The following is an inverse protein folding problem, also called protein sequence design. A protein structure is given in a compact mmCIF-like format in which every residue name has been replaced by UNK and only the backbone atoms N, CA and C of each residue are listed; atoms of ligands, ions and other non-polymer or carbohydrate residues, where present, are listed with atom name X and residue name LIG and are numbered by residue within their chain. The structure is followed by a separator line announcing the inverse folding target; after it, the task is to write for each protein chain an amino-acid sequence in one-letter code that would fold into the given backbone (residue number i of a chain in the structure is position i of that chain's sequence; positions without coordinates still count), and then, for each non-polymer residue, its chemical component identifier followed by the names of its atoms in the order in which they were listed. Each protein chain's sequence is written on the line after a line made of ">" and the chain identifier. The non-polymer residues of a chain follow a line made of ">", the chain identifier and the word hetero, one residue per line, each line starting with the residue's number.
data_IF_874745626275
#
_entry.id   IF_874745626275
#
_cell.length_a   1.000
_cell.length_b   1.000
_cell.length_c   1.000
_cell.angle_alpha   90.00
_cell.angle_beta   90.00
_cell.angle_gamma   90.00
#
_symmetry.space_group_name_H-M   'P 1'
#
loop_
_entity.id
_entity.type
_entity.pdbx_description
1 polymer ?
#
# COMPACT_ATOMS: atom_id res chain seq x y z
N UNK A 1 -8.92 16.61 -25.83
CA UNK A 1 -9.69 15.82 -25.10
C UNK A 1 -9.59 14.41 -26.21
N UNK A 2 -8.84 13.29 -26.05
CA UNK A 2 -9.70 12.34 -26.86
C UNK A 2 -10.45 11.90 -26.93
N UNK A 3 -11.27 11.72 -28.09
CA UNK A 3 -12.52 11.57 -28.66
C UNK A 3 -13.21 9.86 -28.06
N UNK A 4 -11.92 9.01 -27.72
CA UNK A 4 -12.46 7.17 -28.02
C UNK A 4 -10.89 7.25 -27.18
N UNK A 5 -10.90 5.73 -26.43
CA UNK A 5 -10.17 5.00 -25.93
C UNK A 5 -8.82 4.71 -26.60
N UNK A 6 -8.85 4.49 -28.00
CA UNK A 6 -7.86 4.07 -28.76
C UNK A 6 -7.31 5.57 -28.75
N UNK A 7 -7.29 6.25 -29.19
CA UNK A 7 -6.77 8.11 -29.34
C UNK A 7 -5.86 8.23 -27.85
N UNK A 8 -6.92 8.10 -26.98
CA UNK A 8 -6.63 8.16 -25.52
C UNK A 8 -4.99 7.09 -25.34
N UNK A 9 -5.62 6.04 -25.16
CA UNK A 9 -4.28 5.46 -25.41
C UNK A 9 -2.95 5.60 -25.91
N UNK A 10 -3.27 5.82 -26.89
CA UNK A 10 -2.23 6.23 -27.87
C UNK A 10 -1.44 7.53 -27.74
N UNK A 11 -2.77 8.59 -27.11
CA UNK A 11 -1.53 9.98 -26.93
C UNK A 11 -0.77 9.33 -25.97
N UNK A 12 -1.35 8.66 -24.57
CA UNK A 12 -0.73 8.94 -23.41
C UNK A 12 0.65 7.92 -23.78
N UNK A 13 0.42 6.78 -24.49
CA UNK A 13 1.47 6.41 -24.44
C UNK A 13 2.63 6.75 -25.14
N UNK A 14 1.91 8.01 -26.20
CA UNK A 14 3.49 8.59 -26.94
C UNK A 14 4.17 9.39 -26.23
N UNK A 15 3.51 9.85 -24.53
CA UNK A 15 3.94 10.70 -23.65
C UNK A 15 4.69 10.15 -22.89
N UNK A 16 4.62 8.53 -22.49
CA UNK A 16 5.18 7.62 -21.37
C UNK A 16 6.68 7.30 -22.43
N UNK A 17 6.36 7.31 -23.49
CA UNK A 17 7.85 7.31 -24.71
C UNK A 17 8.59 8.21 -24.24
N UNK A 18 9.28 9.53 -23.71
CA UNK A 18 9.23 10.33 -23.44
C UNK A 18 9.71 10.51 -22.19
N UNK A 19 9.32 9.64 -21.38
CA UNK A 19 9.75 9.62 -19.76
C UNK A 19 10.86 8.09 -19.55
N UNK A 20 11.94 9.08 -19.66
CA UNK A 20 13.72 7.97 -19.13
C UNK A 20 13.79 7.95 -17.87
N UNK A 21 13.54 8.92 -17.41
CA UNK A 21 14.06 8.67 -15.48
C UNK A 21 13.42 9.41 -15.06
N UNK A 22 13.34 9.73 -13.60
CA UNK A 22 12.62 9.90 -12.43
C UNK A 22 12.37 11.82 -12.77
N UNK A 23 11.40 12.08 -13.98
CA UNK A 23 11.31 13.72 -14.28
C UNK A 23 9.94 14.16 -13.77
N UNK A 24 10.23 14.81 -12.50
CA UNK A 24 8.78 15.19 -11.93
C UNK A 24 8.00 15.60 -12.66
N UNK A 25 8.57 16.72 -13.54
CA UNK A 25 7.48 17.71 -14.53
C UNK A 25 6.73 16.52 -15.66
N UNK A 26 7.31 15.78 -16.04
CA UNK A 26 6.95 14.54 -17.10
C UNK A 26 5.95 13.57 -15.96
N UNK A 27 6.31 13.17 -14.69
CA UNK A 27 5.26 12.62 -13.96
C UNK A 27 3.99 13.15 -14.00
N UNK A 28 3.81 14.63 -13.71
CA UNK A 28 2.71 15.12 -13.18
C UNK A 28 2.37 15.34 -14.11
N UNK A 29 2.67 15.41 -15.51
CA UNK A 29 2.35 15.80 -17.17
C UNK A 29 1.46 14.30 -17.33
N UNK A 30 2.20 13.15 -16.95
CA UNK A 30 1.00 11.73 -17.00
C UNK A 30 0.06 12.51 -16.40
N UNK A 31 0.27 12.25 -14.92
CA UNK A 31 -0.94 12.57 -13.46
C UNK A 31 -2.10 13.25 -14.24
N UNK A 32 -1.80 14.61 -14.69
CA UNK A 32 -2.83 15.41 -15.20
C UNK A 32 -3.41 14.82 -16.46
N UNK A 33 -2.89 14.23 -17.49
CA UNK A 33 -3.11 13.81 -18.67
C UNK A 33 -4.41 12.03 -18.17
N UNK A 34 -3.84 11.77 -17.20
CA UNK A 34 -5.09 10.38 -16.56
C UNK A 34 -5.41 11.39 -16.01
N UNK A 35 -5.90 12.48 -15.32
CA UNK A 35 -6.87 13.09 -14.98
C UNK A 35 -7.98 12.98 -15.79
N UNK A 36 -7.67 13.66 -16.98
CA UNK A 36 -8.23 14.27 -18.48
C UNK A 36 -8.83 13.27 -19.06
N UNK A 37 -8.15 11.69 -19.41
CA UNK A 37 -8.65 10.71 -19.64
C UNK A 37 -9.22 9.46 -18.64
N UNK A 38 -10.02 10.61 -17.96
CA UNK A 38 -10.49 9.72 -16.24
C UNK A 38 -11.69 8.08 -17.12
N UNK A 39 -12.26 8.47 -18.10
CA UNK A 39 -13.45 7.69 -18.68
C UNK A 39 -12.93 6.53 -19.40
N UNK A 40 -11.51 6.53 -19.77
CA UNK A 40 -10.47 5.80 -20.12
C UNK A 40 -9.61 5.07 -19.48
N UNK A 41 -9.64 5.10 -17.72
CA UNK A 41 -9.19 4.47 -16.94
C UNK A 41 -8.05 3.26 -17.20
N UNK A 42 -9.07 2.09 -17.69
CA UNK A 42 -8.59 0.80 -17.94
C UNK A 42 -7.65 0.72 -19.13
N UNK A 43 -7.80 1.46 -19.81
CA UNK A 43 -7.11 1.50 -21.26
C UNK A 43 -5.83 2.49 -20.91
N UNK A 44 -5.68 3.20 -20.01
CA UNK A 44 -4.11 4.28 -19.74
C UNK A 44 -3.47 3.31 -18.64
N UNK A 45 -4.05 2.42 -17.83
CA UNK A 45 -3.57 1.29 -16.70
C UNK A 45 -2.94 0.08 -17.55
N UNK A 46 -3.20 -0.31 -18.56
CA UNK A 46 -2.36 -1.03 -19.66
C UNK A 46 -1.78 -0.86 -20.29
N UNK A 47 -1.85 -0.01 -20.90
CA UNK A 47 -0.74 1.29 -21.58
C UNK A 47 0.29 1.20 -20.49
N UNK A 48 0.02 2.25 -18.96
CA UNK A 48 1.17 1.98 -17.90
C UNK A 48 2.47 0.42 -17.51
N UNK A 49 1.29 -0.27 -18.09
CA UNK A 49 1.80 -1.75 -17.35
C UNK A 49 2.70 -2.30 -18.67
N UNK A 50 1.92 -2.26 -19.63
CA UNK A 50 3.09 -2.10 -21.49
C UNK A 50 4.27 -1.63 -21.31
N UNK A 51 4.04 -0.25 -20.42
CA UNK A 51 5.27 0.53 -20.46
C UNK A 51 6.36 0.18 -19.62
N UNK A 52 6.03 -0.38 -18.42
CA UNK A 52 7.02 -1.09 -17.27
C UNK A 52 7.15 -2.50 -17.57
N UNK A 53 6.46 -3.63 -18.64
CA UNK A 53 7.19 -4.77 -19.17
C UNK A 53 8.05 -4.11 -20.44
N UNK A 54 7.64 -3.70 -21.24
CA UNK A 54 8.83 -2.97 -22.35
C UNK A 54 9.99 -2.15 -21.93
N UNK A 55 10.06 -1.15 -21.20
CA UNK A 55 11.45 -0.61 -21.26
C UNK A 55 12.78 -0.79 -20.63
N UNK A 56 13.96 -0.47 -20.72
CA UNK A 56 14.59 -1.26 -19.85
C UNK A 56 14.45 -0.75 -18.28
N UNK A 57 15.63 -1.83 -17.35
CA UNK A 57 15.38 -1.72 -16.43
C UNK A 57 15.46 -0.56 -15.10
N UNK A 58 16.62 0.23 -15.62
CA UNK A 58 16.73 2.04 -15.04
C UNK A 58 15.32 2.46 -15.16
N UNK A 59 14.62 2.20 -16.25
CA UNK A 59 13.12 3.25 -16.51
C UNK A 59 12.42 2.72 -16.05
N UNK A 60 12.09 1.69 -15.66
CA UNK A 60 10.75 0.82 -15.06
C UNK A 60 10.56 1.64 -13.55
N UNK A 61 11.22 1.70 -12.81
CA UNK A 61 11.36 2.75 -11.92
C UNK A 61 10.18 4.09 -11.69
N UNK A 62 10.61 4.85 -12.93
CA UNK A 62 10.07 6.01 -12.98
C UNK A 62 8.21 5.76 -13.87
N UNK A 63 8.41 5.22 -14.51
CA UNK A 63 6.81 4.47 -15.01
C UNK A 63 6.29 3.88 -13.57
N UNK A 64 6.61 3.10 -12.43
CA UNK A 64 6.16 2.92 -11.19
C UNK A 64 5.68 4.15 -10.37
N UNK A 65 6.69 5.21 -10.91
CA UNK A 65 6.10 6.52 -10.05
C UNK A 65 4.95 7.41 -10.32
N UNK A 66 4.88 7.29 -11.98
CA UNK A 66 3.58 7.39 -12.82
C UNK A 66 2.49 6.85 -11.90
N UNK A 67 2.41 5.61 -11.91
CA UNK A 67 1.28 4.74 -11.27
C UNK A 67 0.82 5.42 -9.90
N UNK A 68 2.20 5.27 -8.95
CA UNK A 68 1.97 5.45 -7.58
C UNK A 68 1.33 7.45 -7.63
N UNK A 69 1.81 8.34 -8.64
CA UNK A 69 0.95 9.58 -8.39
C UNK A 69 -0.29 9.58 -8.86
N UNK A 70 -0.68 8.69 -9.99
CA UNK A 70 -2.27 8.52 -10.11
C UNK A 70 -3.00 8.18 -9.20
N UNK A 71 -2.67 7.08 -8.66
CA UNK A 71 -3.20 6.41 -7.12
C UNK A 71 -3.38 7.42 -5.98
N UNK A 72 -2.83 8.64 -6.17
CA UNK A 72 -2.40 9.68 -4.67
C UNK A 72 -2.90 11.13 -5.19
N UNK A 73 -3.49 11.33 -6.48
CA UNK A 73 -3.94 12.40 -7.17
C UNK A 73 -4.58 12.41 -7.78
N UNK A 74 -5.35 11.47 -8.36
CA UNK A 74 -6.04 11.07 -9.16
C UNK A 74 -7.40 10.87 -8.74
N UNK A 75 -8.72 11.44 -8.55
CA UNK A 75 -9.76 11.05 -7.97
C UNK A 75 -10.88 10.91 -8.07
N UNK A 76 -11.57 11.08 -10.23
CA UNK A 76 -12.22 11.54 -10.54
C UNK A 76 -12.94 9.81 -10.46
N UNK A 77 -14.22 9.65 -11.06
CA UNK A 77 -14.90 8.06 -11.20
C UNK A 77 -14.32 7.00 -11.88
N UNK A 78 -13.09 7.33 -12.77
CA UNK A 78 -12.66 6.46 -13.27
C UNK A 78 -12.33 5.32 -12.69
N UNK A 79 -12.21 5.31 -11.51
CA UNK A 79 -11.41 3.69 -10.53
C UNK A 79 -10.02 3.45 -11.25
N UNK A 80 -9.53 3.75 -11.15
CA UNK A 80 -7.65 3.79 -10.76
C UNK A 80 -7.40 3.04 -10.57
N UNK A 81 -7.76 2.60 -9.14
CA UNK A 81 -7.11 2.42 -8.24
C UNK A 81 -7.46 1.01 -8.42
N UNK A 82 -8.75 0.39 -8.73
CA UNK A 82 -9.46 -0.95 -9.16
C UNK A 82 -8.32 -1.51 -10.22
N UNK A 83 -8.41 -0.51 -11.52
CA UNK A 83 -7.62 -0.96 -12.52
C UNK A 83 -6.34 -0.68 -12.12
N UNK A 84 -5.48 -0.60 -11.61
CA UNK A 84 -4.21 -0.69 -10.57
C UNK A 84 -4.17 -1.86 -10.22
N UNK A 85 -5.13 -2.56 -8.84
CA UNK A 85 -5.03 -3.06 -8.20
C UNK A 85 -5.28 -4.79 -8.82
N UNK A 86 -5.74 -4.82 -9.88
CA UNK A 86 -5.46 -5.83 -10.80
C UNK A 86 -4.14 -5.73 -11.43
N UNK A 87 -3.56 -5.44 -11.66
CA UNK A 87 -1.94 -5.30 -12.84
C UNK A 87 -1.03 -5.09 -11.59
N UNK A 88 -1.29 -4.51 -10.29
CA UNK A 88 0.08 -4.19 -9.63
C UNK A 88 0.79 -5.19 -8.81
N UNK A 89 0.39 -6.84 -8.64
CA UNK A 89 0.99 -7.23 -8.41
C UNK A 89 1.91 -7.89 -9.89
N UNK A 90 1.76 -8.09 -10.53
CA UNK A 90 2.61 -8.58 -11.83
C UNK A 90 3.68 -7.78 -12.00
N UNK A 91 3.12 -6.29 -12.03
CA UNK A 91 4.49 -5.49 -12.26
C UNK A 91 5.42 -5.42 -11.39
N UNK A 92 4.72 -5.16 -9.93
CA UNK A 92 5.53 -4.68 -9.05
C UNK A 92 6.33 -6.06 -9.25
N UNK A 93 6.16 -7.39 -8.98
CA UNK A 93 7.28 -8.24 -9.21
C UNK A 93 7.97 -8.64 -10.23
N UNK A 94 7.73 -8.00 -11.43
CA UNK A 94 8.23 -7.67 -12.95
C UNK A 94 9.55 -6.53 -12.83
N UNK A 95 9.12 -5.94 -11.74
CA UNK A 95 10.34 -4.15 -11.66
C UNK A 95 11.39 -5.10 -10.49
N UNK A 96 10.88 -6.08 -9.27
CA UNK A 96 11.90 -6.56 -8.94
C UNK A 96 13.08 -7.46 -9.31
N UNK A 97 12.21 -8.17 -9.75
CA UNK A 97 13.53 -9.47 -10.55
C UNK A 97 14.32 -9.05 -11.69
N UNK A 98 13.45 -7.26 -12.37
CA UNK A 98 14.94 -7.09 -13.27
C UNK A 98 15.70 -5.52 -12.71
N UNK A 99 15.21 -5.53 -11.48
CA UNK A 99 16.11 -4.69 -10.81
C UNK A 99 17.15 -4.68 -10.19
N UNK A 100 17.79 -3.59 -9.98
CA UNK A 100 19.33 -3.91 -9.43
C UNK A 100 18.88 -3.45 -7.84
N UNK A 101 19.76 -3.84 -7.32
CA UNK A 101 19.23 -3.15 -5.19
C UNK A 101 18.88 -1.90 -5.43
N UNK A 102 19.59 -0.94 -5.83
CA UNK A 102 18.71 0.66 -6.05
C UNK A 102 17.76 0.59 -6.20
N UNK A 103 17.04 -0.18 -7.20
CA UNK A 103 15.78 -0.12 -7.74
C UNK A 103 14.92 -0.83 -6.46
N UNK A 104 15.47 -1.96 -5.97
CA UNK A 104 14.78 -3.09 -4.61
C UNK A 104 14.29 -2.26 -3.69
N UNK A 105 15.46 -1.29 -3.13
CA UNK A 105 14.81 -0.46 -1.73
C UNK A 105 14.23 0.71 -1.93
N UNK A 106 14.00 0.95 -3.48
CA UNK A 106 13.55 2.25 -4.40
C UNK A 106 11.83 1.83 -3.65
N UNK A 107 11.81 0.16 -4.26
CA UNK A 107 10.52 -0.27 -4.23
C UNK A 107 10.05 -0.56 -2.85
N UNK A 108 10.89 -0.97 -2.89
CA UNK A 108 10.63 -1.25 -0.87
C UNK A 108 9.55 -0.01 -0.13
N UNK A 109 10.63 1.33 -0.35
CA UNK A 109 10.02 2.41 0.09
C UNK A 109 8.48 2.43 -0.65
N UNK A 110 8.77 2.47 -2.03
CA UNK A 110 7.32 2.72 -2.74
C UNK A 110 6.35 1.71 -2.29
N UNK A 111 6.26 0.58 -1.96
CA UNK A 111 5.74 -0.21 -1.60
C UNK A 111 4.83 -0.19 -0.01
N UNK A 112 5.56 1.24 0.42
CA UNK A 112 4.99 1.26 1.55
C UNK A 112 4.11 2.56 1.75
N UNK A 113 4.01 3.16 0.36
CA UNK A 113 3.12 4.37 0.49
C UNK A 113 1.38 3.93 0.08
N UNK A 114 1.58 2.30 -0.57
CA UNK A 114 0.33 2.19 -0.74
C UNK A 114 -0.34 1.42 0.67
N UNK A 115 0.41 1.09 1.87
CA UNK A 115 -0.31 1.04 2.88
C UNK A 115 -1.81 1.92 2.80
N UNK A 116 -3.33 1.65 3.26
CA UNK A 116 -4.65 2.41 3.12
C UNK A 116 -4.90 2.57 1.91
N UNK A 117 -4.19 2.15 1.12
CA UNK A 117 -4.64 2.46 -0.64
C UNK A 117 -4.83 1.19 -1.00
N UNK A 118 -4.12 0.19 -1.07
CA UNK A 118 -5.08 -1.38 -1.46
C UNK A 118 -4.95 -2.00 -0.64
N UNK A 119 -6.27 -3.35 -0.72
CA UNK A 119 -6.64 -4.21 0.37
C UNK A 119 -5.22 -4.70 1.19
N UNK A 120 -5.30 -5.09 2.09
CA UNK A 120 -4.31 -5.70 2.62
C UNK A 120 -3.74 -7.33 2.07
N UNK A 121 -4.86 -7.79 1.51
CA UNK A 121 -4.64 -8.81 0.80
C UNK A 121 -3.84 -9.12 -0.58
N UNK A 122 -3.96 -7.63 -1.13
CA UNK A 122 -3.50 -7.42 -2.34
C UNK A 122 -1.61 -6.93 -1.98
N UNK A 123 -1.54 -6.13 -1.18
CA UNK A 123 -0.39 -6.08 -0.12
C UNK A 123 0.61 -7.24 0.09
N UNK A 124 -0.19 -7.98 1.01
CA UNK A 124 0.35 -9.35 1.68
C UNK A 124 0.75 -10.37 0.51
N UNK A 125 -0.05 -10.38 -0.71
CA UNK A 125 0.18 -11.18 -1.50
C UNK A 125 1.67 -10.62 -2.21
N UNK A 126 2.00 -9.10 -2.43
CA UNK A 126 2.84 -8.87 -2.99
C UNK A 126 4.14 -9.18 -2.77
N UNK A 127 3.89 -8.68 -0.71
CA UNK A 127 5.21 -8.90 0.11
C UNK A 127 5.38 -10.47 0.01
N UNK A 128 4.80 -11.43 -0.03
CA UNK A 128 4.82 -12.74 0.52
C UNK A 128 5.81 -13.29 -0.82
N UNK A 129 5.44 -12.52 -1.78
CA UNK A 129 6.12 -13.03 -3.13
C UNK A 129 7.62 -12.93 -3.46
N UNK A 130 7.47 -11.31 -3.23
CA UNK A 130 8.38 -10.63 -2.70
C UNK A 130 10.30 -11.61 -1.93
N UNK A 131 9.33 -11.91 -1.00
CA UNK A 131 10.02 -12.47 -0.14
C UNK A 131 11.08 -13.80 -0.22
N UNK A 132 9.59 -14.35 -1.27
CA UNK A 132 9.96 -15.76 -1.46
C UNK A 132 10.91 -15.83 -2.56
N UNK A 133 11.47 -14.59 -3.35
CA UNK A 133 12.38 -14.12 -4.01
C UNK A 133 14.03 -13.61 -3.36
N UNK A 134 13.82 -13.00 -2.56
CA UNK A 134 14.64 -12.12 -1.22
C UNK A 134 14.05 -12.81 0.33
N UNK A 135 14.90 -13.37 0.73
CA UNK A 135 14.42 -13.60 2.28
C UNK A 135 14.73 -12.18 3.09
N UNK A 136 15.31 -11.40 2.49
CA UNK A 136 15.18 -10.13 3.45
C UNK A 136 13.89 -9.07 3.27
N UNK A 137 13.56 -9.16 2.14
CA UNK A 137 12.52 -8.17 2.42
C UNK A 137 11.14 -8.82 3.59
N UNK A 138 10.88 -7.71 4.57
CA UNK A 138 9.99 -7.78 5.12
C UNK A 138 8.67 -7.99 4.95
N UNK A 139 7.71 -9.34 5.52
CA UNK A 139 6.39 -9.31 5.42
C UNK A 139 6.03 -8.16 6.54
N UNK A 140 5.70 -7.07 6.10
CA UNK A 140 5.28 -5.73 7.17
C UNK A 140 3.59 -6.65 7.09
N UNK A 141 2.62 -6.83 6.04
CA UNK A 141 1.59 -6.86 6.06
C UNK A 141 1.42 -8.06 7.06
N UNK A 142 -0.03 -7.79 8.35
CA UNK A 142 -0.11 -9.14 8.76
C UNK A 142 -1.55 -10.08 7.88
N UNK A 143 -1.35 -10.94 8.17
CA UNK A 143 -2.13 -11.94 7.13
C UNK A 143 -3.74 -11.17 7.28
N UNK A 144 -4.34 -11.37 6.31
CA UNK A 144 -5.56 -11.58 5.94
C UNK A 144 -6.35 -12.60 7.51
N UNK A 145 -6.61 -12.16 8.50
CA UNK A 145 -7.54 -12.81 9.55
C UNK A 145 -8.85 -13.84 8.39
N UNK A 146 -8.92 -14.94 8.26
CA UNK A 146 -9.70 -15.90 7.28
C UNK A 146 -10.85 -15.66 9.07
N UNK A 147 -11.99 -14.54 9.60
CA UNK A 147 -12.31 -15.07 10.48
C UNK A 147 -13.77 -16.07 9.94
N UNK A 148 -13.49 -16.77 10.76
CA UNK A 148 -14.58 -17.88 10.78
C UNK A 148 -16.09 -17.15 11.10
N UNK A 149 -17.06 -16.77 9.97
CA UNK A 149 -18.77 -15.98 10.91
C UNK A 149 -18.63 -17.45 12.08
N UNK A 150 -18.79 -16.74 12.95
CA UNK A 150 -19.57 -17.18 14.22
C UNK A 150 -20.96 -17.78 13.84
N UNK A 151 -21.60 -19.01 13.24
CA UNK A 151 -22.78 -19.05 13.16
C UNK A 151 -23.33 -20.20 12.09
N UNK A 152 -22.19 -21.06 11.66
CA UNK A 152 -22.79 -22.31 11.30
C UNK A 152 -22.18 -23.25 11.73
N UNK A 153 -22.42 -24.24 12.72
CA UNK A 153 -22.06 -25.23 13.57
C UNK A 153 -22.67 -26.57 12.60
N UNK A 154 -21.65 -27.47 12.42
CA UNK A 154 -21.68 -28.20 11.32
C UNK A 154 -22.55 -29.23 12.37
N UNK A 155 -23.36 -29.76 12.36
CA UNK A 155 -23.86 -30.82 12.74
C UNK A 155 -22.93 -32.35 12.67
N UNK A 156 -23.15 -33.10 13.71
CA UNK A 156 -22.99 -33.90 13.57
C UNK A 156 -23.95 -35.06 13.07
N UNK A 157 -23.51 -36.07 11.54
CA UNK A 157 -24.93 -36.83 11.85
C UNK A 157 -23.94 -37.75 12.88
N UNK A 158 -25.43 -38.46 13.55
CA UNK A 158 -25.19 -39.80 14.35
C UNK A 158 -26.04 -40.54 13.71
N UNK A 159 -25.09 -41.52 13.40
CA UNK A 159 -25.57 -42.88 12.93
C UNK A 159 -25.86 -43.49 14.32
N UNK A 160 -27.18 -44.33 13.69
CA UNK A 160 -28.17 -45.33 14.94
C UNK A 160 -27.50 -46.16 15.01
N UNK A 161 -26.92 -47.24 15.92
CA UNK A 161 -27.77 -48.66 16.79
C UNK A 161 -27.46 -48.80 18.24
N UNK A 162 -28.15 -49.69 18.80
CA UNK A 162 -29.18 -49.89 19.71
C UNK A 162 -28.34 -50.12 21.09
N UNK A 163 -28.70 -49.58 22.38
CA UNK A 163 -29.39 -50.86 23.44
C UNK A 163 -28.11 -51.04 24.58
N UNK A 164 -28.50 -51.27 25.74
CA UNK A 164 -29.26 -50.71 27.00
C UNK A 164 -28.26 -50.50 28.19
N UNK A 165 -29.02 -49.11 29.00
CA UNK A 165 -29.17 -48.71 30.86
C UNK A 165 -27.97 -49.25 31.87
N UNK A 166 -27.22 -48.52 32.35
CA UNK A 166 -26.86 -48.28 33.39
C UNK A 166 -26.18 -47.23 34.07
N UNK A 167 -26.87 -46.60 35.30
CA UNK A 167 -26.28 -46.18 36.32
C UNK A 167 -26.12 -44.38 36.29
N UNK A 168 -26.57 -43.41 36.64
CA UNK A 168 -26.54 -41.73 37.12
C UNK A 168 -25.14 -41.77 37.79
N UNK A 169 -24.35 -40.44 37.02
CA UNK A 169 -23.45 -39.88 38.08
C UNK A 169 -23.44 -38.19 37.74
N UNK A 170 -24.25 -37.60 37.86
CA UNK A 170 -24.50 -35.90 37.74
C UNK A 170 -23.26 -35.20 38.93
N UNK A 171 -21.91 -35.00 37.79
CA UNK A 171 -21.04 -34.14 38.59
C UNK A 171 -21.73 -32.83 38.56
N UNK A 172 -22.36 -32.42 40.11
CA UNK A 172 -22.26 -30.63 40.59
C UNK A 172 -20.77 -30.03 41.27
N UNK A 173 -20.46 -29.41 40.25
CA UNK A 173 -18.88 -28.47 41.08
C UNK A 173 -19.79 -27.85 42.30
N UNK A 174 -19.20 -28.54 43.21
CA UNK A 174 -19.43 -27.28 44.91
C UNK A 174 -18.79 -26.31 44.62
N UNK A 175 -19.01 -24.65 44.49
CA UNK A 175 -18.97 -23.88 44.91
C UNK A 175 -17.79 -23.44 45.74
N UNK A 176 -17.03 -21.89 45.46
CA UNK A 176 -16.56 -21.35 46.81
C UNK A 176 -16.82 -19.85 46.14
N UNK A 177 -18.00 -19.39 46.30
CA UNK A 177 -18.01 -17.70 46.75
C UNK A 177 -17.17 -17.09 47.66
N UNK A 178 -16.13 -16.07 47.20
CA UNK A 178 -16.13 -15.01 48.11
C UNK A 178 -16.16 -13.64 47.36
N UNK A 179 -17.02 -12.83 47.92
CA UNK A 179 -17.11 -11.17 47.49
C UNK A 179 -16.14 -10.33 48.34
N UNK A 180 -16.22 -9.62 47.79
CA UNK A 180 -16.17 -8.15 48.56
C UNK A 180 -14.51 -7.98 48.97
N UNK A 181 -13.99 -6.37 49.16
CA UNK A 181 -14.16 -5.51 48.61
C UNK A 181 -13.74 -4.28 48.73
N UNK A 182 -13.14 -3.29 48.23
CA UNK A 182 -12.93 -1.56 48.65
C UNK A 182 -11.57 -1.72 49.62
N UNK A 183 -10.94 -0.63 48.83
CA UNK A 183 -10.37 0.62 49.54
C UNK A 183 -9.26 1.03 49.84
N UNK A 184 -8.48 2.13 49.36
CA UNK A 184 -7.61 3.00 49.89
C UNK A 184 -6.06 3.07 50.13
N UNK A 185 -5.05 3.44 49.59
CA UNK A 185 -5.02 5.47 49.13
C UNK A 185 -3.51 5.37 49.26
N UNK A 186 -3.08 6.53 47.86
CA UNK A 186 -2.16 7.43 48.89
C UNK A 186 -1.33 7.96 47.36
N UNK A 187 -1.66 9.05 46.73
CA UNK A 187 -1.14 10.47 45.93
C UNK A 187 0.18 10.19 46.31
N UNK A 188 1.09 10.96 45.41
CA UNK A 188 2.47 12.03 45.66
C UNK A 188 2.45 12.57 44.30
N UNK A 189 2.34 14.11 44.68
CA UNK A 189 2.18 15.00 43.23
C UNK A 189 4.19 15.10 43.01
N UNK A 190 4.09 16.01 42.23
CA UNK A 190 5.16 16.94 41.77
C UNK A 190 5.89 16.76 41.01
N UNK A 191 6.52 17.54 39.78
CA UNK A 191 6.49 18.97 39.23
C UNK A 191 6.95 19.26 37.90
N UNK A 192 6.24 20.08 36.88
CA UNK A 192 7.18 20.82 36.15
C UNK A 192 8.28 20.61 35.21
N UNK A 193 8.67 20.12 34.18
CA UNK A 193 9.41 22.19 33.27
C UNK A 193 9.61 21.57 32.02
N UNK A 194 9.07 22.40 31.36
CA UNK A 194 9.00 23.30 30.06
C UNK A 194 10.77 23.43 29.71
N UNK A 195 11.17 22.69 28.57
CA UNK A 195 12.10 23.90 27.75
C UNK A 195 12.29 23.18 26.10
N UNK A 196 12.17 24.68 25.56
CA UNK A 196 11.95 24.84 24.32
C UNK A 196 13.90 24.89 23.47
N UNK A 197 13.99 24.30 23.01
CA UNK A 197 15.50 24.97 22.47
C UNK A 197 15.45 25.24 20.87
N UNK A 198 15.55 26.67 20.57
CA UNK A 198 15.68 27.32 19.59
C UNK A 198 17.03 27.66 18.93
N UNK A 199 17.34 26.92 17.66
CA UNK A 199 18.86 26.83 17.41
C UNK A 199 18.83 28.07 16.14
N UNK A 200 19.20 29.30 16.22
CA UNK A 200 19.42 30.20 15.33
C UNK A 200 21.00 29.27 14.27
N UNK A 201 20.63 30.08 13.64
CA UNK A 201 21.39 29.89 12.42
C UNK A 201 21.52 30.98 11.44
N UNK A 202 22.36 31.84 11.94
CA UNK A 202 23.29 33.28 10.80
C UNK A 202 23.67 32.51 10.17
N UNK A 203 24.12 33.89 9.13
CA UNK A 203 25.12 33.76 7.87
C UNK A 203 24.92 33.19 6.55
N UNK A 204 24.83 34.49 5.47
CA UNK A 204 25.44 35.40 4.91
C UNK A 204 24.75 35.68 3.52
N UNK A 205 24.43 36.77 3.70
CA UNK A 205 24.00 37.23 1.88
C UNK A 205 24.86 37.45 1.33
N UNK A 206 25.37 37.29 0.26
CA UNK A 206 26.59 37.98 -0.53
C UNK A 206 25.64 38.44 -1.86
N UNK A 207 26.17 39.73 -1.46
CA UNK A 207 25.84 40.77 -3.03
C UNK A 207 26.58 40.44 -4.35
N UNK A 208 25.98 40.36 -5.30
CA UNK A 208 26.36 40.15 -6.63
C UNK A 208 26.18 41.68 -7.58
N UNK A 209 26.62 41.77 -7.52
CA UNK A 209 26.76 43.59 -8.16
C UNK A 209 26.47 43.61 -9.83
N UNK A 210 25.61 44.48 -10.01
CA UNK A 210 25.30 45.50 -11.05
C UNK A 210 26.67 45.57 -12.27
N UNK A 211 26.55 44.83 -13.22
CA UNK A 211 27.76 45.91 -13.96
C UNK A 211 26.94 45.66 -15.78
N UNK A 212 26.06 46.77 -16.10
CA UNK A 212 26.05 46.70 -17.53
C UNK A 212 26.84 47.80 -18.04
N UNK A 213 27.32 47.45 -19.00
CA UNK A 213 28.00 48.40 -20.14
C UNK A 213 28.51 47.96 -21.77
N UNK A 214 27.92 48.35 -22.49
CA UNK A 214 27.45 48.85 -23.52
C UNK A 214 27.50 47.36 -24.29
#
# INVERSE_FOLDING_TARGET
>A
MAKNAEEAALEYRQALDDLKDNNKMQINLMTILADDYNSFSKEIVAVIAQQIMKVIPPQKLAVMYVMDSILKNVTGAGNYKEHIEKIVYKVFLHVFETGDERTRLALHKLRQTWTGIFQRSTLYKIDLAVNAIDPAWPIVTPQPVNTPVPGSRPQPVVMTSHQPRAAAKVHVNPHFLQKNSVTSTSATTTTTTTTATTTTIITTATTTTTQCYC
#
